data_IF_030195213123
#
_entry.id   IF_030195213123
#
_cell.length_a   1.000
_cell.length_b   1.000
_cell.length_c   1.000
_cell.angle_alpha   90.00
_cell.angle_beta   90.00
_cell.angle_gamma   90.00
#
_symmetry.space_group_name_H-M   'P 1'
#
loop_
_entity.id
_entity.type
_entity.pdbx_description
1 polymer ?
#
# COMPACT_ATOMS: atom_id res chain seq x y z
N UNK A 1 -8.57 -4.76 -2.44
CA UNK A 1 -9.95 -5.45 -1.60
C UNK A 1 -9.70 -6.01 -0.70
N UNK A 2 -8.56 -6.73 -0.26
CA UNK A 2 -8.36 -8.65 0.35
C UNK A 2 -7.66 -7.57 2.10
N UNK A 3 -7.20 -6.36 1.94
CA UNK A 3 -7.14 -5.94 3.17
C UNK A 3 -8.12 -4.91 3.84
N UNK A 4 -9.54 -3.95 2.73
CA UNK A 4 -10.04 -3.94 3.59
C UNK A 4 -11.19 -5.06 3.98
N UNK A 5 -11.48 -6.39 2.96
CA UNK A 5 -12.07 -7.49 3.59
C UNK A 5 -11.81 -8.36 5.36
N UNK A 6 -10.42 -7.92 5.42
CA UNK A 6 -9.92 -7.98 6.67
C UNK A 6 -9.99 -7.40 7.81
N UNK A 7 -9.89 -6.42 7.07
CA UNK A 7 -10.20 -5.04 8.61
C UNK A 7 -11.37 -4.00 8.59
N UNK A 8 -12.46 -3.88 7.85
CA UNK A 8 -13.39 -3.27 7.91
C UNK A 8 -14.42 -4.01 8.21
N UNK A 9 -14.45 -5.11 8.19
CA UNK A 9 -15.36 -5.91 9.27
C UNK A 9 -15.08 -6.56 10.66
N UNK A 10 -14.26 -5.60 11.05
CA UNK A 10 -13.40 -5.50 12.33
C UNK A 10 -13.89 -4.09 12.69
N UNK A 11 -13.83 -3.35 11.77
CA UNK A 11 -13.58 -1.90 12.02
C UNK A 11 -13.65 -0.73 11.18
N UNK A 12 -15.32 -0.77 10.98
CA UNK A 12 -16.41 -0.15 9.50
C UNK A 12 -15.92 1.26 9.37
N UNK A 13 -15.08 2.19 10.27
CA UNK A 13 -14.13 2.99 10.11
C UNK A 13 -12.42 3.14 9.05
N UNK A 14 -12.38 1.44 8.82
CA UNK A 14 -11.04 1.75 7.99
C UNK A 14 -11.14 1.93 6.93
N UNK A 15 -10.42 2.69 6.80
CA UNK A 15 -9.91 3.33 4.96
C UNK A 15 -8.72 2.81 4.66
N UNK A 16 -8.59 2.72 3.59
CA UNK A 16 -7.43 2.58 2.40
C UNK A 16 -7.09 4.22 1.77
N UNK A 17 -5.89 4.04 1.77
CA UNK A 17 -5.23 5.00 0.70
C UNK A 17 -5.48 4.50 -0.48
N UNK A 18 -6.14 5.02 -1.87
CA UNK A 18 -5.83 4.39 -3.08
C UNK A 18 -5.45 5.13 -4.37
N UNK A 19 -4.83 4.44 -5.55
CA UNK A 19 -5.16 5.70 -7.20
C UNK A 19 -6.79 5.52 -7.12
N UNK A 20 -7.02 6.82 -7.49
CA UNK A 20 -8.11 7.08 -7.61
C UNK A 20 -8.64 6.55 -9.04
N UNK A 21 -8.23 5.49 -9.60
CA UNK A 21 -9.05 4.60 -10.84
C UNK A 21 -9.57 4.01 -9.80
N UNK A 22 -9.09 3.02 -8.52
CA UNK A 22 -9.79 2.69 -8.07
C UNK A 22 -11.19 2.68 -6.77
N UNK A 23 -11.12 4.18 -7.08
CA UNK A 23 -12.43 4.73 -6.40
C UNK A 23 -13.32 4.22 -7.50
N UNK A 24 -13.29 4.23 -8.91
CA UNK A 24 -14.47 3.81 -9.53
C UNK A 24 -14.74 2.26 -9.11
N UNK A 25 -14.87 1.45 -8.43
CA UNK A 25 -15.08 0.82 -7.69
C UNK A 25 -16.38 0.47 -6.85
N UNK A 26 -17.72 0.97 -7.40
CA UNK A 26 -18.78 1.68 -6.40
C UNK A 26 -18.94 0.35 -5.09
N UNK A 27 -18.98 -0.54 -4.89
CA UNK A 27 -18.45 -1.23 -3.89
C UNK A 27 -18.18 -1.39 -2.77
N UNK A 28 -16.71 0.02 -3.09
CA UNK A 28 -16.09 -0.27 -1.58
C UNK A 28 -15.61 1.62 -1.39
N UNK A 29 -16.55 2.47 -2.40
CA UNK A 29 -15.97 3.70 -2.26
C UNK A 29 -15.83 4.49 -1.22
N UNK A 30 -16.82 4.02 -0.05
CA UNK A 30 -16.74 3.96 1.18
C UNK A 30 -15.52 3.86 1.93
N UNK A 31 -14.65 3.28 2.07
CA UNK A 31 -13.74 2.28 2.28
C UNK A 31 -12.28 3.17 1.62
N UNK A 32 -12.44 3.99 0.77
CA UNK A 32 -11.36 4.89 -0.04
C UNK A 32 -11.14 6.19 0.40
N UNK A 33 -9.96 6.44 0.54
CA UNK A 33 -9.26 7.88 -0.04
C UNK A 33 -8.62 8.12 -1.17
N UNK A 34 -8.70 8.80 -1.74
CA UNK A 34 -8.43 9.15 -3.41
C UNK A 34 -7.13 9.93 -2.90
N UNK A 35 -5.58 9.58 -3.67
CA UNK A 35 -5.00 10.27 -4.18
C UNK A 35 -4.52 9.73 -5.99
N UNK A 36 -3.40 10.88 -6.35
CA UNK A 36 -3.40 10.67 -7.40
C UNK A 36 -1.47 10.21 -7.52
N UNK A 37 -0.88 9.10 -7.99
CA UNK A 37 0.12 8.59 -8.14
C UNK A 37 1.36 9.74 -8.33
N UNK A 38 2.44 10.49 -7.54
CA UNK A 38 2.95 10.63 -7.58
C UNK A 38 3.95 10.44 -9.05
N UNK A 39 3.76 9.53 -10.08
CA UNK A 39 4.85 8.94 -11.04
C UNK A 39 5.15 10.07 -12.35
N UNK A 40 4.12 11.01 -11.91
CA UNK A 40 4.26 11.77 -13.56
C UNK A 40 3.92 12.92 -13.38
N UNK A 41 4.17 13.82 -12.33
CA UNK A 41 4.16 15.35 -12.81
C UNK A 41 4.60 15.64 -11.02
N UNK A 42 6.32 16.50 -11.43
CA UNK A 42 6.74 17.25 -10.90
C UNK A 42 5.91 18.20 -10.34
N UNK A 43 5.31 18.45 -9.01
CA UNK A 43 4.61 19.51 -8.39
C UNK A 43 3.70 19.05 -7.49
N UNK A 44 3.52 19.81 -6.32
CA UNK A 44 2.03 19.32 -5.56
C UNK A 44 0.65 19.19 -6.25
N UNK A 45 0.27 17.99 -6.42
CA UNK A 45 -1.16 17.96 -7.00
C UNK A 45 -2.07 18.62 -5.82
N UNK A 46 -2.69 18.97 -5.76
CA UNK A 46 -3.93 19.50 -4.90
C UNK A 46 -4.75 18.22 -4.32
N UNK A 47 -5.18 16.91 -5.24
CA UNK A 47 -5.72 15.92 -4.84
C UNK A 47 -4.82 15.09 -3.83
N UNK A 48 -3.58 14.79 -3.99
CA UNK A 48 -2.51 14.68 -3.43
C UNK A 48 -2.59 14.96 -1.92
N UNK A 49 -2.48 16.36 -1.86
CA UNK A 49 -2.58 17.53 -0.44
C UNK A 49 -3.93 17.30 0.42
N UNK A 50 -5.34 16.75 -0.56
CA UNK A 50 -6.24 16.77 0.36
C UNK A 50 -6.32 15.11 0.74
N UNK A 51 -5.93 14.21 -0.19
CA UNK A 51 -5.98 12.91 0.57
C UNK A 51 -5.07 12.80 1.69
N UNK A 52 -3.75 13.20 1.64
CA UNK A 52 -2.12 13.05 2.77
C UNK A 52 -3.12 13.89 4.20
N UNK A 53 -3.91 15.22 3.99
CA UNK A 53 -4.18 16.08 5.23
C UNK A 53 -5.60 15.01 5.84
N UNK A 54 -6.35 14.74 4.41
CA UNK A 54 -7.83 13.54 5.63
C UNK A 54 -6.90 12.87 6.19
N UNK A 55 -6.49 11.64 5.83
CA UNK A 55 -5.55 10.29 5.96
C UNK A 55 -5.22 10.71 7.45
N UNK A 56 -4.19 12.11 7.56
CA UNK A 56 -3.55 12.51 8.45
C UNK A 56 -4.81 12.52 9.63
N UNK A 57 -5.94 13.35 9.24
CA UNK A 57 -7.23 14.18 10.60
C UNK A 57 -7.27 13.14 10.91
N UNK A 58 -8.14 11.52 9.81
CA UNK A 58 -8.63 10.32 10.72
C UNK A 58 -7.56 9.66 11.73
N UNK A 59 -6.44 9.85 11.42
CA UNK A 59 -5.52 8.81 12.10
C UNK A 59 -5.40 9.71 13.63
N UNK A 60 -5.70 10.50 13.31
CA UNK A 60 -5.30 11.92 14.95
C UNK A 60 -7.05 11.31 15.51
N UNK A 61 -8.00 10.98 14.83
CA UNK A 61 -8.95 10.89 15.52
C UNK A 61 -9.50 9.48 15.72
N UNK A 62 -8.24 8.65 15.88
CA UNK A 62 -8.64 7.31 16.03
C UNK A 62 -9.06 6.52 15.12
N UNK A 63 -9.32 6.74 13.93
CA UNK A 63 -9.36 5.41 12.82
C UNK A 63 -8.64 5.16 11.99
N UNK A 64 -8.60 4.07 11.94
CA UNK A 64 -7.25 3.23 11.25
C UNK A 64 -7.11 3.32 9.52
N UNK A 65 -6.48 3.30 9.21
CA UNK A 65 -5.80 3.23 7.64
C UNK A 65 -4.80 2.72 7.31
N UNK A 66 -5.61 2.23 6.43
CA UNK A 66 -4.35 1.12 4.98
C UNK A 66 -3.75 1.97 4.07
N UNK A 67 -2.49 1.91 3.86
CA UNK A 67 -1.48 1.94 2.96
C UNK A 67 -0.91 1.21 1.91
N UNK A 68 -0.78 1.38 1.01
CA UNK A 68 0.22 0.62 -0.01
C UNK A 68 1.12 1.55 -0.40
N UNK A 69 2.77 1.68 0.13
CA UNK A 69 3.52 2.52 0.89
C UNK A 69 4.33 2.62 -1.04
N UNK A 70 4.58 1.11 -1.67
CA UNK A 70 5.12 1.45 -2.84
C UNK A 70 3.95 2.28 -4.33
N UNK A 71 2.70 2.62 -3.54
CA UNK A 71 2.01 3.11 -4.78
C UNK A 71 1.46 2.43 -6.19
N UNK A 72 2.36 1.44 -6.65
CA UNK A 72 2.18 0.80 -7.59
C UNK A 72 2.21 -0.99 -7.32
N UNK A 73 2.02 -1.29 -8.63
CA UNK A 73 2.02 -2.82 -8.69
C UNK A 73 3.46 -3.77 -8.82
N UNK A 74 4.11 -4.46 -7.79
CA UNK A 74 5.39 -4.84 -7.58
C UNK A 74 5.74 -5.31 -9.20
N UNK A 75 6.84 -5.59 -9.28
CA UNK A 75 7.76 -5.97 -10.60
C UNK A 75 8.73 -7.22 -10.24
N UNK A 76 8.69 -7.50 -11.54
CA UNK A 76 10.08 -8.74 -11.49
C UNK A 76 11.00 -8.16 -11.93
N UNK A 77 11.91 -7.73 -10.43
CA UNK A 77 13.37 -7.72 -10.90
C UNK A 77 14.53 -8.61 -11.73
N UNK A 78 15.04 -8.22 -12.77
CA UNK A 78 15.56 -9.63 -13.90
C UNK A 78 16.88 -9.59 -12.67
N UNK A 79 17.68 -8.78 -12.55
CA UNK A 79 18.97 -8.73 -12.14
C UNK A 79 18.41 -9.69 -10.33
N UNK A 80 18.05 -9.54 -9.31
CA UNK A 80 17.39 -10.26 -8.50
C UNK A 80 16.94 -11.42 -8.87
N UNK A 81 16.29 -11.72 -9.50
CA UNK A 81 15.35 -13.07 -9.84
C UNK A 81 14.11 -13.13 -8.91
N UNK A 82 13.72 -11.75 -8.71
CA UNK A 82 12.91 -12.04 -7.61
C UNK A 82 11.25 -10.63 -7.70
N UNK A 83 10.19 -10.74 -7.29
CA UNK A 83 9.12 -9.81 -7.44
C UNK A 83 9.82 -9.14 -6.62
N UNK A 84 9.32 -7.97 -6.34
CA UNK A 84 10.06 -6.73 -5.56
C UNK A 84 9.02 -5.51 -6.05
N UNK A 85 8.95 -4.64 -4.65
CA UNK A 85 8.01 -3.85 -4.86
C UNK A 85 8.77 -2.23 -4.67
N UNK A 86 8.59 -1.52 -5.76
CA UNK A 86 8.96 0.14 -6.13
C UNK A 86 9.52 0.92 -4.58
N UNK A 87 10.11 1.94 -4.76
CA UNK A 87 10.50 2.46 -3.42
C UNK A 87 9.49 2.67 -2.86
N UNK A 88 9.32 2.88 -1.28
CA UNK A 88 8.26 3.49 -0.94
C UNK A 88 8.01 4.98 -0.91
N UNK A 89 6.74 5.23 -0.93
CA UNK A 89 6.64 7.06 -1.19
C UNK A 89 7.06 7.92 -0.09
N UNK A 90 7.92 8.76 -0.10
CA UNK A 90 7.73 9.66 1.00
C UNK A 90 6.91 10.50 1.81
N UNK A 91 6.01 10.70 0.51
CA UNK A 91 4.79 10.63 1.46
C UNK A 91 4.16 9.99 2.48
N UNK A 92 3.94 8.97 2.19
CA UNK A 92 3.54 7.91 2.78
C UNK A 92 4.50 7.83 4.75
N UNK A 93 5.81 7.85 3.90
CA UNK A 93 7.11 7.83 5.39
C UNK A 93 6.66 9.36 6.04
N UNK A 94 6.39 10.16 5.52
CA UNK A 94 6.10 11.48 6.29
C UNK A 94 4.61 11.28 6.59
N UNK A 95 3.94 10.56 6.15
CA UNK A 95 2.22 10.77 7.12
C UNK A 95 2.33 9.91 8.24
N UNK A 96 3.09 8.59 7.74
CA UNK A 96 3.37 7.75 9.18
C UNK A 96 4.01 8.76 10.48
N UNK A 97 5.36 8.87 10.40
CA UNK A 97 5.59 9.86 11.23
C UNK A 97 5.12 10.78 11.74
N UNK A 98 3.98 11.60 11.05
CA UNK A 98 3.07 13.02 11.28
C UNK A 98 2.19 12.62 12.40
N UNK A 99 1.25 10.94 11.87
CA UNK A 99 0.71 10.67 12.76
C UNK A 99 0.84 10.39 13.76
N UNK A 100 1.60 10.18 14.81
CA UNK A 100 2.02 9.50 15.90
C UNK A 100 1.05 8.31 16.33
N UNK A 101 0.56 7.45 15.29
CA UNK A 101 0.21 6.10 15.79
C UNK A 101 1.00 5.29 15.43
N UNK A 102 0.49 3.94 16.00
CA UNK A 102 1.13 2.58 16.27
C UNK A 102 1.10 1.84 14.47
N UNK A 103 2.10 1.46 13.98
CA UNK A 103 1.81 1.00 12.66
C UNK A 103 2.19 -0.77 12.77
N UNK A 104 1.19 -1.31 12.21
CA UNK A 104 0.55 -2.63 11.47
C UNK A 104 1.38 -3.48 10.33
N UNK A 105 2.32 -3.65 10.25
CA UNK A 105 3.27 -4.81 9.18
C UNK A 105 2.12 -5.54 8.89
N UNK A 106 1.38 -5.81 7.47
CA UNK A 106 0.97 -6.63 6.47
C UNK A 106 1.25 -7.49 5.71
N UNK A 107 1.85 -8.26 5.32
CA UNK A 107 2.29 -9.02 4.29
C UNK A 107 1.48 -9.83 3.88
N UNK A 108 1.05 -9.55 2.28
CA UNK A 108 0.40 -10.73 2.10
C UNK A 108 1.55 -11.61 0.88
N UNK A 109 1.09 -13.22 1.65
CA UNK A 109 1.92 -14.00 0.76
C UNK A 109 1.14 -14.25 -0.42
N UNK A 110 1.33 -13.77 -1.64
CA UNK A 110 0.21 -13.96 -2.17
C UNK A 110 0.88 -12.76 -4.07
N UNK A 111 1.33 -14.01 -4.72
CA UNK A 111 1.91 -13.60 -6.23
C UNK A 111 0.66 -13.26 -7.12
N UNK A 112 1.17 -12.74 -8.52
CA UNK A 112 0.33 -12.40 -9.42
C UNK A 112 1.23 -14.00 -10.63
N UNK A 113 0.61 -13.48 -11.96
CA UNK A 113 1.31 -14.93 -12.53
C UNK A 113 2.34 -14.04 -12.92
N UNK A 114 3.39 -15.40 -13.44
CA UNK A 114 4.62 -15.06 -14.58
C UNK A 114 4.57 -14.26 -15.59
N UNK A 115 3.31 -14.58 -15.90
CA UNK A 115 2.87 -14.05 -17.20
C UNK A 115 2.63 -12.14 -17.13
N UNK A 116 1.67 -11.77 -16.08
CA UNK A 116 1.44 -10.47 -15.40
C UNK A 116 2.74 -9.75 -15.21
N UNK A 117 3.75 -10.18 -14.52
CA UNK A 117 4.64 -9.97 -14.35
C UNK A 117 5.95 -9.87 -15.06
N UNK A 118 5.87 -10.89 -16.60
CA UNK A 118 6.56 -10.83 -17.75
C UNK A 118 5.78 -9.28 -18.95
N UNK A 119 4.37 -9.07 -18.57
CA UNK A 119 4.06 -8.37 -19.83
C UNK A 119 4.39 -6.36 -19.02
N UNK A 120 4.56 -6.94 -17.82
CA UNK A 120 4.72 -5.36 -17.22
C UNK A 120 6.63 -5.09 -17.77
N UNK A 121 6.83 -5.91 -18.41
CA UNK A 121 8.66 -5.47 -18.65
C UNK A 121 8.09 -5.08 -20.26
N UNK A 122 7.35 -5.24 -21.06
CA UNK A 122 7.27 -4.85 -21.74
C UNK A 122 5.89 -3.15 -22.18
N UNK A 123 5.20 -3.47 -21.50
CA UNK A 123 4.35 -2.33 -21.31
C UNK A 123 3.65 -2.54 -19.98
N UNK A 124 3.46 -1.43 -19.16
CA UNK A 124 2.82 -0.92 -17.83
C UNK A 124 1.28 -1.00 -18.07
N UNK A 125 1.06 -0.47 -19.38
CA UNK A 125 -0.51 0.03 -20.06
C UNK A 125 -1.29 -1.41 -20.24
N UNK A 126 -0.65 -2.33 -20.96
CA UNK A 126 -0.54 -3.31 -20.70
C UNK A 126 -1.10 -4.93 -19.53
N UNK A 127 0.00 -4.70 -19.04
CA UNK A 127 -0.11 -5.01 -17.82
C UNK A 127 -1.31 -4.75 -16.65
N UNK A 128 -1.71 -3.53 -16.69
CA UNK A 128 -2.96 -2.43 -16.23
C UNK A 128 -4.40 -3.22 -16.69
N UNK A 129 -4.31 -3.41 -17.71
CA UNK A 129 -5.72 -3.86 -18.39
C UNK A 129 -6.05 -5.35 -18.09
N UNK A 130 -4.60 -6.02 -17.77
CA UNK A 130 -5.06 -7.90 -17.33
C UNK A 130 -5.21 -7.64 -15.72
N UNK A 131 -5.33 -6.47 -14.97
CA UNK A 131 -5.81 -6.80 -13.34
C UNK A 131 -6.78 -7.04 -13.18
N UNK A 132 -7.99 -7.32 -14.00
CA UNK A 132 -9.30 -7.78 -13.61
C UNK A 132 -8.98 -9.35 -14.14
N UNK A 133 -8.38 -10.27 -14.77
CA UNK A 133 -7.85 -11.31 -14.98
C UNK A 133 -7.58 -11.72 -13.54
N UNK A 134 -6.23 -11.32 -13.58
CA UNK A 134 -5.28 -11.58 -12.28
C UNK A 134 -6.08 -11.35 -11.17
N UNK A 135 -7.07 -10.71 -11.00
CA UNK A 135 -8.18 -11.26 -9.48
C UNK A 135 -8.69 -12.41 -9.90
N UNK A 136 -9.26 -12.75 -10.71
CA UNK A 136 -10.26 -13.92 -10.95
C UNK A 136 -9.68 -14.80 -11.20
N UNK A 137 -8.60 -15.07 -11.98
CA UNK A 137 -7.42 -15.99 -11.72
C UNK A 137 -7.07 -16.69 -9.99
N UNK A 138 -7.72 -15.52 -9.17
CA UNK A 138 -7.23 -16.23 -7.82
C UNK A 138 -8.54 -16.51 -6.97
N UNK A 139 -9.30 -16.14 -7.48
CA UNK A 139 -10.52 -16.63 -7.06
C UNK A 139 -10.59 -18.79 -6.37
N UNK A 140 -11.06 -18.41 -5.47
CA UNK A 140 -11.37 -19.81 -4.65
C UNK A 140 -9.55 -20.37 -4.05
N UNK A 141 -8.39 -19.56 -4.30
CA UNK A 141 -7.22 -19.69 -3.49
C UNK A 141 -6.98 -19.19 -2.56
N UNK A 142 -6.43 -20.14 -1.77
CA UNK A 142 -5.78 -19.06 -0.05
C UNK A 142 -4.55 -18.09 -0.45
N UNK A 143 -4.97 -16.98 -0.10
CA UNK A 143 -3.73 -16.09 0.32
C UNK A 143 -3.46 -15.99 1.85
N UNK A 144 -2.33 -16.34 2.10
CA UNK A 144 -1.56 -16.10 3.57
C UNK A 144 -1.39 -14.83 3.65
N UNK A 145 -1.87 -14.19 5.13
CA UNK A 145 -1.76 -12.89 5.15
C UNK A 145 -0.61 -13.33 6.98
N UNK A 146 0.19 -12.21 6.64
CA UNK A 146 0.86 -12.31 7.68
C UNK A 146 0.72 -10.84 8.65
N UNK A 147 0.18 -10.84 10.07
CA UNK A 147 0.55 -9.35 10.51
C UNK A 147 1.64 -9.21 11.42
N UNK A 148 2.46 -8.48 11.44
CA UNK A 148 3.68 -8.50 12.46
C UNK A 148 3.23 -7.49 13.42
N UNK A 149 4.30 -7.65 14.59
CA UNK A 149 4.62 -7.15 15.85
C UNK A 149 4.07 -5.29 15.48
N UNK A 150 3.22 -5.13 16.49
CA UNK A 150 3.16 -3.21 16.23
C UNK A 150 3.95 -2.35 16.30
N UNK A 151 4.59 -1.39 15.82
CA UNK A 151 5.39 -0.77 15.62
C UNK A 151 4.94 0.67 16.44
N UNK A 152 5.75 0.84 17.64
CA UNK A 152 5.46 2.43 18.21
C UNK A 152 5.47 3.70 17.88
N UNK A 153 4.79 4.77 18.01
CA UNK A 153 5.14 5.91 17.51
C UNK A 153 6.70 6.35 18.41
N UNK A 154 7.08 5.50 19.18
CA UNK A 154 8.19 6.26 20.08
C UNK A 154 9.66 5.50 18.97
N UNK A 155 9.39 4.15 18.59
CA UNK A 155 9.94 3.69 17.74
C UNK A 155 10.20 4.48 16.26
N UNK A 156 9.06 4.39 15.77
CA UNK A 156 9.02 5.47 14.58
C UNK A 156 9.97 6.66 14.68
N UNK A 157 9.58 7.41 15.68
CA UNK A 157 11.01 8.64 16.59
C UNK A 157 12.03 8.55 16.13
N UNK A 158 12.63 7.19 17.27
CA UNK A 158 13.77 7.37 16.97
C UNK A 158 14.44 7.01 15.76
N UNK A 159 14.38 7.09 14.88
CA UNK A 159 14.96 6.90 13.60
C UNK A 159 14.65 8.20 12.66
N UNK A 160 15.58 9.33 12.49
CA UNK A 160 15.37 10.50 12.34
C UNK A 160 15.22 10.68 10.56
N UNK A 161 16.09 9.89 9.77
CA UNK A 161 15.80 9.75 8.08
C UNK A 161 14.96 9.40 7.65
N UNK A 162 14.22 10.28 7.22
CA UNK A 162 12.63 9.61 5.89
C UNK A 162 13.10 7.82 5.27
N UNK A 163 14.63 8.54 4.87
CA UNK A 163 15.32 6.85 4.26
C UNK A 163 14.93 5.80 5.25
N UNK A 164 16.08 6.05 6.28
CA UNK A 164 15.82 4.88 7.20
C UNK A 164 14.61 4.04 8.04
N UNK A 165 13.58 5.05 8.02
CA UNK A 165 12.58 4.79 7.96
C UNK A 165 11.92 4.29 7.61
N UNK A 166 11.77 3.97 5.87
CA UNK A 166 11.09 3.51 5.30
C UNK A 166 11.42 1.98 5.04
N UNK A 167 13.57 2.34 5.13
CA UNK A 167 13.88 0.62 4.67
C UNK A 167 13.66 -0.23 6.64
N UNK A 168 13.50 0.18 7.06
CA UNK A 168 13.15 -0.01 8.74
C UNK A 168 11.63 -0.78 8.45
N UNK A 169 10.80 -0.21 8.29
CA UNK A 169 9.04 -0.29 7.92
C UNK A 169 9.29 -1.58 6.84
N UNK A 170 10.07 -1.35 5.81
CA UNK A 170 10.22 -2.66 4.39
C UNK A 170 10.36 -3.66 4.89
N UNK A 171 11.79 -3.72 6.13
CA UNK A 171 12.16 -4.77 6.82
C UNK A 171 11.08 -5.52 7.50
N UNK A 172 10.13 -4.92 8.42
CA UNK A 172 9.39 -5.17 9.46
C UNK A 172 8.17 -6.07 8.84
N UNK A 173 8.08 -5.42 7.22
CA UNK A 173 6.74 -5.73 6.47
C UNK A 173 6.89 -7.21 6.38
N UNK A 174 8.02 -6.87 5.31
CA UNK A 174 8.65 -8.30 4.57
C UNK A 174 9.01 -9.63 5.57
N UNK A 175 9.74 -8.94 6.77
CA UNK A 175 10.00 -10.45 8.05
C UNK A 175 8.81 -10.62 8.61
N UNK A 176 7.93 -10.26 8.16
CA UNK A 176 6.35 -10.68 9.59
C UNK A 176 5.84 -12.17 8.99
N UNK A 177 6.20 -12.62 8.08
CA UNK A 177 6.28 -14.05 7.15
C UNK A 177 7.16 -14.97 7.91
N UNK A 178 8.06 -14.85 8.97
CA UNK A 178 8.69 -15.93 10.06
C UNK A 178 7.95 -17.01 10.48
#
# INVERSE_FOLDING_TARGET
>A
IMLIDIFASRRPDFKVMVNGILTKIGAMEDNFISVVPDSHKRGANPANVNGVRLSLQRLKEGHPMGFFPAGAISFYNKKEKQVRDLSWAHSVIRLVRKAKAPVYPVYFDFQNTHFFYWLGNISWQIRTLRIPTEAFNKRGKKADVYIGEPISPEEIAAIPEDKDLAEFLYKRTYGAKK
#
